data_IF_859578225198
#
_entry.id   IF_859578225198
#
_cell.length_a   1.000
_cell.length_b   1.000
_cell.length_c   1.000
_cell.angle_alpha   90.00
_cell.angle_beta   90.00
_cell.angle_gamma   90.00
#
_symmetry.space_group_name_H-M   'P 1'
#
loop_
_entity.id
_entity.type
_entity.pdbx_description
1 polymer ?
#
# COMPACT_ATOMS: atom_id res chain seq x y z
N UNK A 1 6.76 12.97 2.07
CA UNK A 1 7.17 12.62 0.61
C UNK A 1 6.51 13.67 -0.24
N UNK A 2 7.41 14.63 -0.93
CA UNK A 2 7.13 15.21 -1.97
C UNK A 2 6.40 14.52 -3.12
N UNK A 3 5.74 15.18 -4.23
CA UNK A 3 5.69 14.54 -5.29
C UNK A 3 6.85 14.35 -6.05
N UNK A 4 7.15 12.76 -6.92
CA UNK A 4 8.43 12.44 -7.47
C UNK A 4 9.01 13.56 -8.60
N UNK A 5 8.65 14.67 -8.84
CA UNK A 5 9.15 15.48 -9.46
C UNK A 5 9.93 16.82 -8.68
N UNK A 6 8.99 17.10 -7.47
CA UNK A 6 9.75 17.87 -6.69
C UNK A 6 10.82 17.09 -5.57
N UNK A 7 11.06 15.76 -5.99
CA UNK A 7 11.87 14.87 -4.94
C UNK A 7 13.94 15.74 -5.55
N UNK A 8 14.33 15.49 -4.52
CA UNK A 8 15.60 15.40 -5.06
C UNK A 8 16.58 14.24 -5.38
N UNK A 9 17.75 14.67 -6.13
CA UNK A 9 18.12 13.54 -6.63
C UNK A 9 17.91 11.58 -5.95
N UNK A 10 18.25 12.28 -4.60
CA UNK A 10 18.89 11.44 -3.60
C UNK A 10 17.23 10.51 -3.50
N UNK A 11 16.45 11.67 -2.77
CA UNK A 11 15.17 11.20 -2.68
C UNK A 11 14.43 10.68 -3.74
N UNK A 12 14.67 10.86 -4.86
CA UNK A 12 14.07 9.96 -6.12
C UNK A 12 14.78 8.62 -5.95
N UNK A 13 16.40 8.38 -6.43
CA UNK A 13 17.14 7.25 -6.16
C UNK A 13 16.47 6.48 -4.65
N UNK A 14 16.07 6.62 -3.43
CA UNK A 14 15.49 6.24 -2.26
C UNK A 14 14.10 6.01 -3.00
N UNK A 15 13.36 6.64 -3.49
CA UNK A 15 11.68 6.15 -3.97
C UNK A 15 11.92 5.09 -4.86
N UNK A 16 12.45 4.88 -5.85
CA UNK A 16 12.47 4.10 -7.07
C UNK A 16 13.17 2.97 -6.54
N UNK A 17 14.13 2.88 -5.69
CA UNK A 17 14.24 1.76 -4.61
C UNK A 17 13.12 0.82 -3.83
N UNK A 18 12.34 1.85 -3.33
CA UNK A 18 11.66 1.35 -2.58
C UNK A 18 10.06 0.86 -3.38
N UNK A 19 10.02 1.22 -4.94
CA UNK A 19 9.41 0.75 -5.55
C UNK A 19 9.43 -0.36 -6.06
N UNK A 20 10.45 0.01 -6.46
CA UNK A 20 11.41 -1.53 -6.80
C UNK A 20 10.97 -2.85 -5.59
N UNK A 21 11.68 -2.46 -4.90
CA UNK A 21 11.27 -3.41 -3.73
C UNK A 21 9.81 -3.84 -3.30
N UNK A 22 9.09 -3.19 -3.33
CA UNK A 22 7.42 -3.03 -3.14
C UNK A 22 7.10 -3.96 -3.87
N UNK A 23 7.48 -3.61 -5.47
CA UNK A 23 6.97 -4.58 -6.52
C UNK A 23 7.11 -5.84 -6.59
N UNK A 24 8.34 -6.41 -5.93
CA UNK A 24 9.39 -7.55 -6.22
C UNK A 24 8.62 -8.17 -5.04
N UNK A 25 8.39 -7.79 -3.78
CA UNK A 25 7.26 -8.47 -3.24
C UNK A 25 6.06 -8.62 -3.03
N UNK A 26 5.69 -7.52 -3.89
CA UNK A 26 3.83 -7.53 -4.36
C UNK A 26 3.79 -8.87 -4.88
N UNK A 27 4.46 -9.78 -5.37
CA UNK A 27 4.27 -11.34 -5.73
C UNK A 27 3.15 -11.00 -6.80
N UNK A 28 2.66 -9.76 -7.36
CA UNK A 28 2.16 -9.95 -8.67
C UNK A 28 2.64 -10.01 -10.22
N UNK A 29 2.19 -10.79 -11.09
CA UNK A 29 2.49 -11.34 -12.30
C UNK A 29 2.87 -10.40 -13.34
N UNK A 30 1.90 -9.34 -12.61
CA UNK A 30 2.08 -8.35 -13.89
C UNK A 30 3.04 -6.93 -13.40
N UNK A 31 4.18 -7.32 -13.25
CA UNK A 31 5.12 -5.72 -12.44
C UNK A 31 5.52 -4.41 -12.49
N UNK A 32 5.44 -5.25 -14.24
CA UNK A 32 5.32 -3.34 -14.69
C UNK A 32 4.41 -2.47 -14.95
N UNK A 33 2.95 -3.18 -14.65
CA UNK A 33 1.85 -2.20 -14.63
C UNK A 33 2.03 -2.12 -12.90
N UNK A 34 1.74 -2.76 -11.98
CA UNK A 34 1.99 -2.80 -10.56
C UNK A 34 2.87 -1.50 -10.02
N UNK A 35 4.48 -1.74 -11.01
CA UNK A 35 5.39 -0.45 -10.91
C UNK A 35 5.05 0.61 -11.36
N UNK A 36 4.31 1.08 -12.19
CA UNK A 36 4.10 2.01 -13.22
C UNK A 36 3.46 2.61 -12.42
N UNK A 37 2.03 2.14 -11.63
CA UNK A 37 0.69 2.52 -11.00
C UNK A 37 1.00 3.00 -9.90
N UNK A 38 2.07 2.34 -9.20
CA UNK A 38 2.91 2.79 -8.07
C UNK A 38 3.55 3.78 -8.02
N UNK A 39 4.21 3.99 -9.24
CA UNK A 39 4.93 5.13 -9.56
C UNK A 39 4.24 6.97 -9.27
N UNK A 40 2.69 6.06 -10.52
CA UNK A 40 2.03 7.43 -11.00
C UNK A 40 0.93 8.00 -9.81
N UNK A 41 0.99 7.08 -8.84
CA UNK A 41 0.27 7.29 -7.46
C UNK A 41 0.65 8.38 -6.79
N UNK A 42 2.37 8.96 -6.79
CA UNK A 42 3.17 9.83 -6.41
C UNK A 42 3.26 10.68 -7.00
N UNK A 43 3.01 10.80 -8.67
CA UNK A 43 3.67 11.79 -9.35
C UNK A 43 2.36 12.87 -9.98
N UNK A 44 2.56 13.90 -9.63
CA UNK A 44 1.64 15.33 -9.53
C UNK A 44 1.12 15.08 -11.56
N UNK A 45 1.75 14.97 -11.81
CA UNK A 45 1.37 14.66 -13.10
C UNK A 45 0.87 13.96 -13.69
N UNK A 46 0.37 12.48 -13.26
CA UNK A 46 -0.51 11.28 -13.02
C UNK A 46 -1.83 12.10 -13.26
N UNK A 47 -2.75 11.02 -13.61
CA UNK A 47 -4.29 11.47 -13.69
C UNK A 47 -4.85 10.56 -12.51
N UNK A 48 -3.44 9.80 -11.70
CA UNK A 48 -4.57 8.94 -10.35
C UNK A 48 -3.57 9.30 -8.84
N UNK A 49 -2.83 10.53 -9.27
CA UNK A 49 -2.08 11.19 -8.15
C UNK A 49 -2.71 11.30 -6.95
N UNK A 50 -2.61 10.76 -5.60
CA UNK A 50 -2.96 10.87 -4.76
C UNK A 50 -4.50 9.92 -4.79
N UNK A 51 -4.96 9.47 -5.77
CA UNK A 51 -5.94 8.48 -5.50
C UNK A 51 -5.72 7.63 -5.68
N UNK A 52 -6.06 6.70 -4.38
CA UNK A 52 -5.92 5.38 -3.99
C UNK A 52 -7.09 4.38 -4.84
N UNK A 53 -8.33 5.32 -5.10
CA UNK A 53 -9.41 4.63 -5.34
C UNK A 53 -9.00 4.51 -7.19
N UNK A 54 -8.69 5.62 -7.98
CA UNK A 54 -8.39 5.53 -9.25
C UNK A 54 -6.99 4.93 -9.85
N UNK A 55 -6.28 4.84 -8.95
CA UNK A 55 -4.85 4.09 -9.00
C UNK A 55 -5.39 2.51 -9.19
N UNK A 56 -6.05 2.28 -7.99
CA UNK A 56 -6.62 0.87 -8.18
C UNK A 56 -7.08 0.33 -8.92
N UNK A 57 -8.28 1.33 -9.76
CA UNK A 57 -9.09 1.09 -10.77
C UNK A 57 -8.12 1.20 -12.63
N UNK A 58 -7.15 1.86 -12.58
CA UNK A 58 -6.64 1.67 -13.47
C UNK A 58 -5.70 0.92 -13.57
N UNK A 59 -4.76 0.17 -12.48
CA UNK A 59 -4.24 -1.13 -12.26
C UNK A 59 -4.70 -2.77 -12.54
N UNK A 60 -6.56 -2.25 -12.20
CA UNK A 60 -7.10 -3.63 -12.56
C UNK A 60 -7.49 -3.40 -13.79
N UNK A 61 -7.66 -2.34 -14.40
CA UNK A 61 -8.00 -2.26 -16.13
C UNK A 61 -6.76 -2.86 -16.75
N UNK A 62 -5.59 -2.18 -16.65
CA UNK A 62 -4.43 -2.68 -17.29
C UNK A 62 -4.23 -4.08 -17.26
N UNK A 63 -4.17 -4.82 -16.04
CA UNK A 63 -4.03 -6.08 -15.86
C UNK A 63 -5.15 -6.76 -16.12
N UNK A 64 -6.26 -6.21 -16.25
CA UNK A 64 -7.78 -7.25 -17.38
C UNK A 64 -7.39 -6.93 -19.10
N UNK A 65 -6.69 -6.07 -19.26
CA UNK A 65 -6.47 -6.21 -20.77
C UNK A 65 -5.03 -7.18 -20.61
N UNK A 66 -4.19 -7.59 -20.01
CA UNK A 66 -2.87 -7.88 -19.85
C UNK A 66 -3.20 -9.39 -19.50
N UNK A 67 -4.24 -10.01 -18.98
CA UNK A 67 -4.48 -11.13 -18.55
C UNK A 67 -5.81 -11.89 -18.72
N UNK A 68 -5.64 -12.78 -19.69
CA UNK A 68 -6.93 -14.26 -19.48
C UNK A 68 -5.87 -14.93 -19.03
N UNK A 69 -6.04 -15.12 -17.31
CA UNK A 69 -6.06 -16.90 -16.83
C UNK A 69 -5.96 -16.85 -15.51
N UNK A 70 -6.58 -17.49 -14.46
CA UNK A 70 -7.09 -17.78 -13.02
C UNK A 70 -6.01 -18.41 -11.93
N UNK A 71 -5.62 -17.58 -11.06
CA UNK A 71 -5.47 -18.62 -9.91
C UNK A 71 -5.88 -18.08 -8.27
N UNK A 72 -6.59 -18.90 -7.31
CA UNK A 72 -7.04 -19.30 -6.27
C UNK A 72 -5.95 -19.30 -5.13
N UNK A 73 -5.84 -18.10 -4.48
CA UNK A 73 -5.89 -18.01 -3.01
C UNK A 73 -6.02 -16.79 -2.30
N UNK A 74 -7.20 -16.63 -2.41
CA UNK A 74 -7.79 -14.87 -1.76
C UNK A 74 -8.66 -14.99 -0.34
N UNK A 75 -8.59 -16.25 0.36
CA UNK A 75 -8.83 -16.03 1.63
C UNK A 75 -8.61 -15.63 2.64
N UNK A 76 -7.15 -15.32 2.55
CA UNK A 76 -6.73 -14.80 4.15
C UNK A 76 -6.93 -13.34 4.20
N UNK A 77 -7.02 -12.65 2.72
CA UNK A 77 -6.73 -11.18 3.06
C UNK A 77 -7.90 -10.69 3.30
N UNK A 78 -8.92 -11.41 2.79
CA UNK A 78 -10.39 -10.76 3.13
C UNK A 78 -10.82 -10.73 4.44
N UNK A 79 -10.48 -11.39 5.59
CA UNK A 79 -10.80 -11.20 7.14
C UNK A 79 -10.00 -10.50 7.78
N UNK A 80 -8.85 -10.09 7.20
CA UNK A 80 -8.08 -8.54 7.35
C UNK A 80 -7.95 -7.52 7.78
N UNK A 81 -8.74 -7.51 6.04
CA UNK A 81 -9.10 -6.00 5.43
C UNK A 81 -10.24 -5.62 6.34
N UNK A 82 -11.72 -7.12 6.46
CA UNK A 82 -12.80 -6.35 6.91
C UNK A 82 -13.07 -6.37 8.64
N UNK A 83 -11.76 -7.03 9.13
CA UNK A 83 -11.89 -6.67 10.80
C UNK A 83 -11.17 -5.35 11.13
N UNK A 84 -9.71 -4.96 9.69
CA UNK A 84 -9.26 -3.42 10.28
C UNK A 84 -9.85 -2.10 9.79
N UNK A 85 -10.96 -2.25 8.85
CA UNK A 85 -11.41 -1.21 8.13
C UNK A 85 -12.87 -0.85 8.65
N UNK A 86 -13.71 -2.38 9.24
CA UNK A 86 -14.88 -1.75 9.50
C UNK A 86 -15.68 -1.80 8.18
N UNK A 87 -14.97 -1.95 7.28
CA UNK A 87 -16.33 -1.92 5.93
C UNK A 87 -17.06 -3.17 5.93
N UNK A 88 -18.50 -2.85 6.21
CA UNK A 88 -19.56 -3.58 6.27
C UNK A 88 -19.75 -3.87 4.55
N UNK A 89 -19.92 -5.23 4.29
CA UNK A 89 -20.27 -5.65 2.60
C UNK A 89 -21.10 -4.84 1.59
N UNK A 90 -19.95 -4.09 1.40
CA UNK A 90 -20.71 -2.99 0.22
C UNK A 90 -20.81 -4.18 -1.27
N UNK A 91 -21.77 -5.34 -1.41
CA UNK A 91 -22.83 -5.95 -2.07
C UNK A 91 -21.76 -6.32 -3.39
N UNK A 92 -20.86 -6.44 -3.74
CA UNK A 92 -19.85 -7.19 -4.52
C UNK A 92 -19.94 -8.77 -4.84
N UNK A 93 -20.52 -9.26 -3.87
CA UNK A 93 -20.32 -10.90 -3.93
C UNK A 93 -21.31 -11.54 -4.45
N UNK A 94 -21.73 -10.51 -5.74
CA UNK A 94 -22.80 -11.61 -6.55
C UNK A 94 -22.85 -10.82 -8.08
N UNK A 95 -21.40 -11.11 -8.57
CA UNK A 95 -21.09 -11.23 -9.97
C UNK A 95 -19.84 -11.60 -10.39
N UNK A 96 -19.47 -12.92 -10.67
CA UNK A 96 -18.52 -13.77 -11.61
C UNK A 96 -17.03 -14.07 -10.60
N UNK A 97 -16.79 -15.27 -11.16
CA UNK A 97 -14.99 -15.63 -10.48
C UNK A 97 -13.92 -15.05 -10.79
N UNK A 98 -13.86 -13.76 -11.37
CA UNK A 98 -13.31 -12.88 -11.86
C UNK A 98 -12.45 -11.73 -11.07
N UNK A 99 -13.57 -11.45 -9.56
CA UNK A 99 -13.25 -10.20 -8.74
C UNK A 99 -12.00 -11.02 -7.65
N UNK A 100 -12.04 -11.86 -7.61
CA UNK A 100 -10.59 -12.60 -6.69
C UNK A 100 -9.74 -11.98 -7.31
N UNK A 101 -9.17 -11.88 -8.59
CA UNK A 101 -7.74 -11.63 -8.79
C UNK A 101 -8.07 -9.81 -8.33
N UNK A 102 -8.52 -9.35 -8.73
CA UNK A 102 -9.19 -7.87 -8.69
C UNK A 102 -8.68 -7.83 -7.04
N UNK A 103 -9.42 -7.99 -6.28
CA UNK A 103 -9.46 -7.30 -5.20
C UNK A 103 -7.97 -8.00 -4.48
N UNK A 104 -7.58 -9.20 -4.39
CA UNK A 104 -6.17 -9.37 -4.56
C UNK A 104 -4.99 -8.13 -4.62
N UNK A 105 -5.20 -8.02 -5.66
CA UNK A 105 -4.13 -7.07 -6.45
C UNK A 105 -4.51 -5.57 -5.94
N UNK A 106 -5.72 -5.07 -5.67
CA UNK A 106 -5.99 -3.88 -5.27
C UNK A 106 -5.61 -3.67 -3.91
N UNK A 107 -5.34 -4.63 -2.82
CA UNK A 107 -5.17 -4.83 -1.39
C UNK A 107 -3.69 -4.58 -1.45
N UNK A 108 -2.37 -5.38 -2.45
CA UNK A 108 -1.59 -5.56 -2.44
C UNK A 108 -0.91 -4.31 -2.76
N UNK A 109 -1.44 -3.64 -3.90
CA UNK A 109 -1.04 -2.42 -4.08
C UNK A 109 -1.20 -1.36 -3.26
N UNK A 110 -2.38 -0.89 -2.55
CA UNK A 110 -2.58 -0.10 -1.22
C UNK A 110 -1.65 -0.34 -0.14
N UNK A 111 -1.06 -1.51 0.30
CA UNK A 111 -0.28 -2.02 1.51
C UNK A 111 1.01 -1.54 0.55
N UNK A 112 1.40 -2.15 -0.57
CA UNK A 112 2.65 -0.97 -1.39
C UNK A 112 2.93 0.88 -1.18
N UNK A 113 1.51 1.15 -1.04
CA UNK A 113 1.59 2.57 -1.11
C UNK A 113 1.95 2.79 0.04
N UNK A 114 1.31 2.27 1.11
CA UNK A 114 1.77 2.54 2.85
C UNK A 114 2.85 2.31 3.01
N UNK A 115 3.24 1.28 2.31
CA UNK A 115 4.94 0.65 2.45
C UNK A 115 5.65 1.76 2.27
N UNK A 116 5.44 2.15 0.75
CA UNK A 116 6.16 2.84 0.07
C UNK A 116 6.61 4.31 0.83
N UNK A 117 5.07 4.89 1.37
CA UNK A 117 5.21 6.35 2.68
C UNK A 117 6.28 6.05 3.66
N UNK A 118 5.85 5.12 4.36
CA UNK A 118 6.74 4.51 5.51
C UNK A 118 8.10 4.58 5.66
N UNK A 119 8.11 4.14 4.36
CA UNK A 119 10.02 3.43 4.04
C UNK A 119 10.47 4.69 3.63
N UNK A 120 9.76 5.57 2.30
CA UNK A 120 10.31 6.87 2.77
C UNK A 120 10.61 7.82 3.79
N UNK A 121 9.54 7.86 4.88
CA UNK A 121 9.60 8.69 6.05
C UNK A 121 10.80 7.93 6.45
N UNK A 122 11.34 6.60 6.96
CA UNK A 122 12.24 6.40 7.83
C UNK A 122 13.35 6.16 6.95
N UNK A 123 13.63 6.22 5.83
CA UNK A 123 14.78 6.64 4.97
C UNK A 123 15.46 5.30 4.30
N UNK A 124 14.13 4.10 4.34
CA UNK A 124 14.92 3.29 3.51
C UNK A 124 13.51 2.30 2.73
N UNK A 125 13.33 1.07 2.37
CA UNK A 125 12.80 0.02 1.94
C UNK A 125 12.67 -0.89 3.16
N UNK A 126 11.51 -2.02 3.14
CA UNK A 126 10.78 -2.86 3.39
C UNK A 126 12.08 -3.40 5.17
N UNK A 127 13.13 -4.01 4.95
CA UNK A 127 14.41 -4.44 5.86
C UNK A 127 14.32 -3.53 6.54
N UNK A 128 14.36 -1.98 5.94
CA UNK A 128 14.68 -0.64 6.83
C UNK A 128 13.68 -0.11 7.87
N UNK A 129 12.30 -0.62 7.76
CA UNK A 129 11.17 -0.43 8.02
C UNK A 129 11.00 -1.78 9.32
N UNK A 130 11.96 -2.80 9.27
CA UNK A 130 11.69 -3.78 10.50
C UNK A 130 13.10 -3.51 11.08
N UNK A 131 14.24 -3.00 10.88
CA UNK A 131 15.51 -2.49 11.44
C UNK A 131 15.21 -1.59 12.32
N UNK A 132 14.05 -0.51 11.50
CA UNK A 132 13.63 0.66 12.92
C UNK A 132 12.86 0.28 13.64
N UNK A 133 12.16 -0.64 13.55
CA UNK A 133 11.11 -1.13 14.85
C UNK A 133 11.66 -1.45 15.83
N UNK A 134 12.68 -2.73 15.44
CA UNK A 134 13.75 -3.54 16.32
C UNK A 134 14.64 -1.98 17.19
N UNK A 135 15.06 -1.31 16.15
CA UNK A 135 16.17 0.03 17.14
C UNK A 135 14.92 1.14 17.78
N UNK A 136 14.13 1.46 17.73
CA UNK A 136 13.65 2.60 18.12
C UNK A 136 12.36 1.71 19.12
N UNK A 137 12.22 0.26 18.67
CA UNK A 137 11.07 -0.13 19.66
C UNK A 137 9.68 0.06 19.29
N UNK A 138 8.16 -0.83 19.37
CA UNK A 138 6.88 -0.57 18.97
C UNK A 138 6.36 0.71 19.04
N UNK A 139 6.65 1.28 20.75
CA UNK A 139 5.65 2.49 20.51
C UNK A 139 6.62 3.40 19.60
N UNK A 140 7.60 3.93 19.35
CA UNK A 140 7.95 4.53 18.68
C UNK A 140 7.37 4.49 17.33
N UNK A 141 8.23 3.13 16.59
CA UNK A 141 7.28 3.17 15.53
C UNK A 141 6.14 3.20 15.10
N UNK A 142 5.35 2.82 16.39
CA UNK A 142 3.75 3.00 16.33
C UNK A 142 3.47 4.64 16.15
N UNK A 143 4.02 5.60 16.64
CA UNK A 143 4.08 6.87 16.85
C UNK A 143 4.60 7.21 15.71
N UNK A 144 5.40 7.18 14.49
CA UNK A 144 6.11 7.62 13.57
C UNK A 144 5.04 7.00 12.62
N UNK A 145 5.08 6.00 12.34
CA UNK A 145 3.61 5.25 11.73
C UNK A 145 2.44 5.77 11.25
N UNK A 146 2.05 6.05 12.78
CA UNK A 146 0.84 6.32 12.83
C UNK A 146 0.97 8.15 12.54
N UNK A 147 1.59 8.69 12.70
CA UNK A 147 1.66 10.04 12.60
C UNK A 147 2.04 9.95 10.81
N UNK A 148 2.91 9.51 9.82
CA UNK A 148 2.98 9.46 8.77
C UNK A 148 2.13 9.25 8.21
N UNK A 149 0.84 8.21 7.97
CA UNK A 149 -0.15 7.78 7.45
C UNK A 149 -1.19 8.06 7.69
N UNK A 150 -1.24 8.86 9.10
CA UNK A 150 -2.57 9.64 9.57
C UNK A 150 -2.56 11.62 8.61
N UNK A 151 -1.27 11.43 8.32
CA UNK A 151 -0.99 12.95 7.59
C UNK A 151 -1.47 12.60 6.10
N UNK A 152 -0.99 11.59 5.60
CA UNK A 152 -0.98 11.24 4.62
C UNK A 152 -2.40 11.13 3.72
N UNK A 153 -2.97 10.30 4.73
CA UNK A 153 -4.63 10.36 4.81
C UNK A 153 -5.46 11.47 4.50
N UNK A 154 -4.83 12.56 5.06
CA UNK A 154 -5.48 13.67 5.19
C UNK A 154 -5.54 14.96 3.99
N UNK A 155 -4.27 14.34 3.54
CA UNK A 155 -4.02 14.96 2.01
C UNK A 155 -4.45 14.16 1.40
N UNK A 156 -4.77 13.34 0.90
CA UNK A 156 -5.25 12.15 -0.14
C UNK A 156 -7.01 12.21 0.41
N UNK A 157 -7.47 13.56 1.28
CA UNK A 157 -8.98 13.01 1.43
C UNK A 157 -9.58 12.26 1.91
N UNK A 158 -8.96 10.96 2.37
CA UNK A 158 -9.25 10.43 3.62
C UNK A 158 -9.39 10.47 5.00
N UNK A 159 -10.14 11.59 5.60
CA UNK A 159 -9.98 12.46 7.03
C UNK A 159 -10.46 11.39 7.59
N UNK A 160 -11.48 10.65 7.30
CA UNK A 160 -12.24 9.56 8.59
C UNK A 160 -11.10 8.53 8.78
N UNK A 161 -10.72 7.88 7.84
CA UNK A 161 -9.66 6.94 7.96
C UNK A 161 -8.08 6.93 8.63
N UNK A 162 -8.09 8.38 8.65
CA UNK A 162 -6.77 9.07 9.20
C UNK A 162 -6.79 9.15 10.95
N UNK A 163 -8.38 8.99 11.11
CA UNK A 163 -9.04 8.80 12.38
C UNK A 163 -8.43 7.07 12.99
N UNK A 164 -8.91 5.99 12.30
CA UNK A 164 -8.98 4.90 12.17
C UNK A 164 -7.23 4.07 12.29
N UNK A 165 -6.29 4.63 11.55
CA UNK A 165 -5.17 4.37 11.12
C UNK A 165 -4.74 4.17 12.38
N UNK A 166 -4.65 4.81 13.43
CA UNK A 166 -4.01 4.30 14.27
C UNK A 166 -4.00 2.94 15.54
N UNK A 167 -4.82 2.44 15.28
CA UNK A 167 -5.60 1.36 15.51
C UNK A 167 -4.88 0.06 14.59
N UNK A 168 -5.34 0.78 13.58
CA UNK A 168 -4.75 -0.62 12.45
C UNK A 168 -3.36 -0.97 12.30
N UNK A 169 -2.27 0.30 12.88
CA UNK A 169 -1.24 0.30 12.72
C UNK A 169 -0.72 -0.60 14.02
N UNK A 170 -1.47 -0.49 14.95
CA UNK A 170 -1.34 -1.23 16.46
C UNK A 170 -1.23 -2.50 16.19
N UNK A 171 -2.36 -2.77 15.38
CA UNK A 171 -3.03 -4.08 15.23
C UNK A 171 -1.83 -4.78 14.66
N UNK A 172 -1.19 -4.34 13.50
CA UNK A 172 -0.31 -4.64 12.52
C UNK A 172 1.07 -4.65 13.38
N UNK A 173 1.74 -4.01 14.40
CA UNK A 173 2.58 -3.88 15.08
C UNK A 173 2.43 -4.91 16.03
N UNK A 174 1.50 -5.64 16.72
CA UNK A 174 1.16 -6.45 17.48
C UNK A 174 1.41 -7.75 16.97
N UNK A 175 0.57 -7.65 15.61
CA UNK A 175 0.58 -9.06 15.14
C UNK A 175 2.08 -8.84 14.32
N UNK A 176 3.06 -8.26 14.17
CA UNK A 176 4.01 -8.30 14.03
C UNK A 176 4.84 -9.28 14.91
N UNK A 177 5.01 -10.43 15.42
CA UNK A 177 5.73 -11.32 16.24
C UNK A 177 7.05 -11.20 15.37
N UNK A 178 7.68 -10.08 15.74
CA UNK A 178 9.21 -10.02 15.43
C UNK A 178 9.95 -9.99 16.31
N UNK A 179 10.51 -11.55 16.05
CA UNK A 179 10.80 -12.67 17.22
C UNK A 179 12.01 -11.78 18.07
N UNK A 180 12.02 -12.53 19.52
CA UNK A 180 12.81 -12.35 20.29
C UNK A 180 14.30 -13.03 19.17
#
# INVERSE_FOLDING_TARGET
MPSIDEMTKDERKLFDKIVEEQTELSNVTEKEIFKKELTNFFDKESDTYNDLSAAQEELVEEINDSTLLENENLAFAKEVFASSFGVKEVEAAKKKKSSGIKVGVSVRFAGAVFNAVIGFAVGGGVGVIQSFIIKKGKAEAKRIFTKTVSSRLKAWGAKKLAVSIGVAVAIALNYLDIGT
#
